data_IF_958315862324
#
_entry.id   IF_958315862324
#
_cell.length_a   1.000
_cell.length_b   1.000
_cell.length_c   1.000
_cell.angle_alpha   90.00
_cell.angle_beta   90.00
_cell.angle_gamma   90.00
#
_symmetry.space_group_name_H-M   'P 1'
#
loop_
_entity.id
_entity.type
_entity.pdbx_description
1 polymer ?
#
# COMPACT_ATOMS: atom_id res chain seq x y z
N UNK A 1 16.13 -49.62 -54.05
CA UNK A 1 16.24 -48.42 -52.58
C UNK A 1 15.84 -47.14 -52.64
N UNK A 2 14.57 -46.97 -53.73
CA UNK A 2 13.91 -45.25 -53.87
C UNK A 2 12.82 -45.29 -52.74
N UNK A 3 11.94 -46.66 -53.58
CA UNK A 3 10.77 -46.49 -52.62
C UNK A 3 10.48 -46.77 -51.07
N UNK A 4 11.77 -46.91 -50.11
CA UNK A 4 11.52 -48.20 -49.12
C UNK A 4 11.40 -46.01 -48.27
N UNK A 5 12.05 -45.08 -48.96
CA UNK A 5 12.64 -44.15 -48.27
C UNK A 5 11.49 -43.01 -48.33
N UNK A 6 10.77 -43.04 -49.47
CA UNK A 6 9.41 -42.43 -49.81
C UNK A 6 8.36 -42.45 -48.97
N UNK A 7 7.87 -43.75 -47.95
CA UNK A 7 6.78 -44.34 -47.18
C UNK A 7 7.34 -43.73 -45.62
N UNK A 8 8.92 -44.21 -45.35
CA UNK A 8 9.37 -43.26 -44.21
C UNK A 8 9.10 -41.56 -44.03
N UNK A 9 9.39 -41.14 -45.40
CA UNK A 9 8.99 -39.64 -44.61
C UNK A 9 7.34 -39.28 -44.70
N UNK A 10 6.80 -40.01 -45.26
CA UNK A 10 5.30 -39.83 -45.00
C UNK A 10 4.73 -40.28 -43.54
N UNK A 11 5.27 -40.97 -43.26
CA UNK A 11 4.77 -41.78 -41.28
C UNK A 11 5.49 -40.23 -40.36
N UNK A 12 7.16 -40.07 -40.70
CA UNK A 12 7.01 -39.11 -40.08
C UNK A 12 6.40 -37.72 -40.06
N UNK A 13 5.94 -37.04 -41.55
CA UNK A 13 5.13 -36.06 -41.36
C UNK A 13 3.56 -36.30 -40.78
N UNK A 14 3.27 -37.46 -40.45
CA UNK A 14 1.66 -37.35 -40.12
C UNK A 14 1.86 -37.61 -38.92
N UNK A 15 2.96 -38.03 -37.87
CA UNK A 15 3.18 -37.84 -36.39
C UNK A 15 3.28 -36.51 -36.11
N UNK A 16 3.66 -35.36 -37.09
CA UNK A 16 3.79 -33.96 -36.33
C UNK A 16 3.00 -33.19 -36.08
N UNK A 17 1.38 -33.67 -36.46
CA UNK A 17 -0.06 -33.06 -36.55
C UNK A 17 -0.58 -33.23 -35.12
N UNK A 18 -0.28 -34.02 -34.21
CA UNK A 18 -0.83 -34.53 -33.30
C UNK A 18 -0.51 -34.01 -32.16
N UNK A 19 0.59 -32.98 -32.23
CA UNK A 19 0.52 -32.18 -30.70
C UNK A 19 0.00 -30.85 -30.78
N UNK A 20 -1.77 -31.34 -31.13
CA UNK A 20 -2.71 -30.13 -30.22
C UNK A 20 -2.69 -30.22 -28.74
N UNK A 21 -1.97 -29.25 -27.95
CA UNK A 21 -2.02 -28.87 -26.88
C UNK A 21 -3.48 -28.99 -26.64
N UNK A 22 -3.98 -30.33 -26.00
CA UNK A 22 -5.29 -30.03 -24.96
C UNK A 22 -4.72 -29.30 -23.61
N UNK A 23 -4.85 -28.05 -23.64
CA UNK A 23 -5.27 -27.37 -22.60
C UNK A 23 -6.69 -27.90 -21.46
N UNK A 24 -5.61 -28.73 -20.10
CA UNK A 24 -6.72 -29.23 -19.36
C UNK A 24 -7.53 -28.03 -18.79
N UNK A 25 -8.63 -27.92 -19.55
CA UNK A 25 -9.78 -27.08 -19.12
C UNK A 25 -10.09 -28.10 -17.54
N UNK A 26 -9.46 -27.73 -16.28
CA UNK A 26 -9.32 -27.69 -14.95
C UNK A 26 -10.54 -28.02 -14.50
N UNK A 27 -11.28 -29.22 -15.29
CA UNK A 27 -13.08 -29.00 -14.37
C UNK A 27 -13.19 -28.84 -13.39
N UNK A 28 -13.75 -27.78 -13.17
CA UNK A 28 -13.90 -27.25 -11.59
C UNK A 28 -15.29 -27.84 -11.25
N UNK A 29 -15.16 -28.74 -10.83
CA UNK A 29 -16.34 -29.78 -10.48
C UNK A 29 -16.69 -29.45 -8.73
N UNK A 30 -17.75 -28.45 -8.97
CA UNK A 30 -18.05 -27.84 -7.68
C UNK A 30 -17.81 -27.35 -6.34
N UNK A 31 -16.04 -26.57 -6.63
CA UNK A 31 -15.60 -26.67 -5.42
C UNK A 31 -16.06 -25.05 -4.75
N UNK A 32 -16.26 -24.08 -6.07
CA UNK A 32 -16.65 -23.20 -5.58
C UNK A 32 -18.09 -23.14 -5.00
N UNK A 33 -18.72 -24.26 -4.86
CA UNK A 33 -20.00 -24.57 -4.69
C UNK A 33 -20.05 -24.73 -2.95
N UNK A 34 -18.93 -25.70 -2.79
CA UNK A 34 -18.27 -26.32 -1.59
C UNK A 34 -18.45 -25.12 -0.83
N UNK A 35 -17.52 -24.20 -1.43
CA UNK A 35 -16.98 -23.49 -0.24
C UNK A 35 -18.17 -22.44 0.24
N UNK A 36 -18.82 -21.99 -0.79
CA UNK A 36 -19.57 -21.11 -0.86
C UNK A 36 -20.84 -21.59 0.32
N UNK A 37 -20.96 -23.12 0.09
CA UNK A 37 -22.17 -24.04 1.03
C UNK A 37 -21.04 -23.72 2.41
N UNK A 38 -19.99 -23.62 2.83
CA UNK A 38 -19.43 -23.61 3.97
C UNK A 38 -19.47 -22.27 4.62
N UNK A 39 -19.35 -21.19 3.79
CA UNK A 39 -19.16 -19.86 4.15
C UNK A 39 -20.90 -19.96 4.74
N UNK A 40 -22.27 -20.07 3.72
CA UNK A 40 -23.33 -19.66 4.34
C UNK A 40 -23.92 -20.62 5.05
N UNK A 41 -23.26 -21.46 5.69
CA UNK A 41 -23.65 -22.38 6.63
C UNK A 41 -22.83 -22.04 8.09
N UNK A 42 -22.02 -21.06 7.61
CA UNK A 42 -21.33 -20.49 9.18
C UNK A 42 -21.92 -19.79 9.39
N UNK A 43 -22.32 -18.67 8.14
CA UNK A 43 -23.22 -17.45 8.20
C UNK A 43 -24.66 -18.14 9.15
N UNK A 44 -25.69 -18.75 8.92
CA UNK A 44 -26.68 -19.43 9.25
C UNK A 44 -26.24 -19.98 11.07
N UNK A 45 -25.04 -19.73 11.72
CA UNK A 45 -24.59 -20.13 12.98
C UNK A 45 -24.24 -18.70 13.80
N UNK A 46 -24.27 -17.28 12.72
CA UNK A 46 -23.57 -16.19 13.18
C UNK A 46 -22.21 -16.95 13.31
N UNK A 47 -21.66 -17.13 13.04
CA UNK A 47 -20.01 -17.82 12.80
C UNK A 47 -19.61 -16.76 11.28
N UNK A 48 -19.22 -15.29 11.52
CA UNK A 48 -18.83 -14.46 10.41
C UNK A 48 -17.49 -14.56 10.13
N UNK A 49 -16.33 -14.79 11.21
CA UNK A 49 -15.38 -14.84 10.83
C UNK A 49 -14.88 -15.89 10.49
N UNK A 50 -14.99 -17.22 10.48
CA UNK A 50 -15.37 -18.51 9.52
C UNK A 50 -15.62 -18.05 7.94
N UNK A 51 -17.19 -17.51 8.46
CA UNK A 51 -18.07 -16.96 6.95
C UNK A 51 -16.61 -16.10 6.65
N UNK A 52 -15.69 -15.31 7.35
CA UNK A 52 -15.33 -14.22 6.76
C UNK A 52 -13.90 -15.12 5.68
N UNK A 53 -13.15 -15.86 6.31
CA UNK A 53 -12.24 -16.82 6.11
C UNK A 53 -12.40 -17.35 5.06
N UNK A 54 -13.44 -18.27 5.06
CA UNK A 54 -14.42 -19.15 3.47
C UNK A 54 -13.96 -18.58 2.14
N UNK A 55 -14.81 -17.55 2.49
CA UNK A 55 -14.88 -16.24 1.34
C UNK A 55 -13.45 -15.47 1.07
N UNK A 56 -12.52 -15.13 2.06
CA UNK A 56 -11.21 -14.62 0.94
C UNK A 56 -10.38 -15.99 1.05
N UNK A 57 -10.37 -16.60 1.02
CA UNK A 57 -9.83 -18.13 0.43
C UNK A 57 -10.31 -18.72 -0.84
N UNK A 58 -11.68 -17.87 -1.23
CA UNK A 58 -12.53 -18.54 -1.97
C UNK A 58 -12.09 -17.22 -3.26
N UNK A 59 -12.30 -16.21 -3.42
CA UNK A 59 -11.36 -14.98 -3.88
C UNK A 59 -9.76 -15.25 -3.75
N UNK A 60 -9.20 -15.84 -3.39
CA UNK A 60 -7.92 -15.88 -3.37
C UNK A 60 -7.14 -17.18 -4.31
N UNK A 61 -8.21 -17.80 -4.18
CA UNK A 61 -8.36 -19.52 -5.01
C UNK A 61 -8.21 -19.01 -6.66
N UNK A 62 -8.97 -17.74 -6.97
CA UNK A 62 -8.90 -17.58 -8.70
C UNK A 62 -9.80 -18.24 -9.31
N UNK A 63 -10.85 -19.36 -8.67
CA UNK A 63 -11.96 -19.80 -9.32
C UNK A 63 -13.02 -18.58 -9.42
N UNK A 64 -14.09 -19.62 -11.03
CA UNK A 64 -15.02 -18.49 -10.86
C UNK A 64 -15.80 -17.99 -9.79
N UNK A 65 -16.21 -16.75 -9.47
CA UNK A 65 -17.30 -16.57 -8.43
C UNK A 65 -18.69 -16.61 -8.41
N UNK A 66 -19.34 -17.42 -7.57
CA UNK A 66 -21.29 -17.21 -8.33
C UNK A 66 -20.95 -15.66 -7.58
N UNK A 67 -22.28 -15.67 -9.08
CA UNK A 67 -22.60 -13.66 -8.69
C UNK A 67 -23.62 -13.70 -7.31
N UNK A 68 -23.85 -14.33 -6.56
CA UNK A 68 -24.69 -14.35 -5.41
C UNK A 68 -23.91 -13.93 -4.48
N UNK A 69 -22.28 -14.03 -4.45
CA UNK A 69 -21.11 -14.67 -3.19
C UNK A 69 -20.84 -12.91 -2.83
N UNK A 70 -20.22 -11.94 -3.72
CA UNK A 70 -20.91 -10.65 -3.32
C UNK A 70 -21.70 -10.08 -2.86
N UNK A 71 -23.07 -10.73 -2.67
CA UNK A 71 -24.10 -10.10 -1.46
C UNK A 71 -23.74 -10.85 -0.04
N UNK A 72 -23.71 -11.83 0.25
CA UNK A 72 -23.48 -12.71 1.13
C UNK A 72 -22.02 -12.60 1.85
N UNK A 73 -21.13 -12.10 1.12
CA UNK A 73 -19.70 -11.70 2.00
C UNK A 73 -19.78 -10.20 2.35
N UNK A 74 -20.74 -9.15 1.43
CA UNK A 74 -21.23 -8.19 2.37
C UNK A 74 -21.80 -8.26 3.33
N UNK A 75 -22.87 -9.18 3.57
CA UNK A 75 -23.16 -9.10 4.61
C UNK A 75 -22.57 -9.91 6.19
N UNK A 76 -21.63 -10.62 5.65
CA UNK A 76 -20.81 -10.97 7.18
C UNK A 76 -19.68 -10.21 6.99
N UNK A 77 -19.23 -9.27 6.57
CA UNK A 77 -18.42 -8.24 6.27
C UNK A 77 -19.23 -7.24 7.44
N UNK A 78 -20.52 -6.58 7.02
CA UNK A 78 -21.13 -5.83 7.87
C UNK A 78 -21.45 -6.31 9.40
N UNK A 79 -21.84 -7.78 9.56
CA UNK A 79 -21.80 -8.18 10.95
C UNK A 79 -20.46 -8.31 11.40
N UNK A 80 -19.06 -8.15 10.73
CA UNK A 80 -18.01 -7.93 11.50
C UNK A 80 -17.56 -6.22 11.51
N UNK A 81 -18.17 -5.73 10.92
CA UNK A 81 -17.83 -4.07 11.35
C UNK A 81 -17.13 -3.49 10.13
N UNK A 82 -16.76 -4.34 9.46
CA UNK A 82 -15.83 -3.83 8.51
C UNK A 82 -16.50 -3.31 7.08
N UNK A 83 -17.79 -2.29 7.56
CA UNK A 83 -18.24 -1.48 6.65
C UNK A 83 -18.06 -0.85 5.27
N UNK A 84 -17.02 -0.56 5.41
CA UNK A 84 -16.44 -0.12 3.87
C UNK A 84 -15.99 -1.25 2.82
N UNK A 85 -15.17 -1.71 3.53
CA UNK A 85 -15.54 -3.33 2.65
C UNK A 85 -17.22 -3.63 2.30
N UNK A 86 -17.72 -3.83 3.18
CA UNK A 86 -19.48 -4.48 2.87
C UNK A 86 -19.56 -3.42 1.82
N UNK A 87 -19.57 -2.31 1.95
CA UNK A 87 -19.86 -1.63 1.17
C UNK A 87 -19.88 -1.71 -0.39
N UNK A 88 -18.60 -1.96 -0.81
CA UNK A 88 -17.61 -2.04 -1.53
C UNK A 88 -18.26 -3.53 -2.39
N UNK A 89 -18.33 -4.42 -1.75
CA UNK A 89 -18.76 -5.87 -2.31
C UNK A 89 -20.41 -5.27 -2.60
N UNK A 90 -21.30 -5.28 -2.03
CA UNK A 90 -22.36 -4.29 -1.80
C UNK A 90 -22.61 -3.73 -3.22
N UNK A 91 -21.76 -3.04 -3.43
CA UNK A 91 -22.47 -2.27 -4.72
C UNK A 91 -21.86 -3.12 -6.24
N UNK A 92 -20.81 -3.99 -6.04
CA UNK A 92 -20.27 -4.84 -7.04
C UNK A 92 -21.46 -6.05 -7.23
N UNK A 93 -22.20 -6.65 -6.40
CA UNK A 93 -23.49 -7.20 -6.28
C UNK A 93 -24.21 -6.69 -7.06
N UNK A 94 -24.65 -4.87 -6.79
CA UNK A 94 -25.55 -4.72 -7.45
C UNK A 94 -25.45 -4.31 -9.13
N UNK A 95 -24.52 -4.42 -8.92
CA UNK A 95 -23.52 -4.04 -10.23
C UNK A 95 -24.03 -5.10 -11.78
N UNK A 96 -23.13 -6.37 -11.07
CA UNK A 96 -23.21 -7.62 -11.77
C UNK A 96 -25.10 -8.04 -12.24
N UNK A 97 -25.99 -7.88 -10.99
CA UNK A 97 -27.17 -8.29 -11.14
C UNK A 97 -27.89 -7.91 -10.99
N UNK A 98 -28.11 -5.87 -10.69
CA UNK A 98 -28.73 -5.16 -11.42
C UNK A 98 -30.22 -5.80 -10.18
N UNK A 99 -31.48 -5.56 -10.69
CA UNK A 99 -32.62 -5.70 -10.34
C UNK A 99 -33.03 -7.37 -10.39
N UNK A 100 -32.13 -8.02 -10.88
CA UNK A 100 -32.41 -9.08 -11.02
C UNK A 100 -31.68 -10.50 -10.23
N UNK A 101 -30.91 -9.37 -9.61
CA UNK A 101 -30.08 -10.53 -8.24
C UNK A 101 -31.81 -11.19 -7.62
N UNK A 102 -31.04 -12.47 -6.85
CA UNK A 102 -32.16 -13.27 -6.18
C UNK A 102 -32.41 -12.49 -5.25
N UNK A 103 -30.88 -11.69 -3.88
CA UNK A 103 -31.32 -11.34 -3.08
C UNK A 103 -30.94 -9.44 -3.31
N UNK A 104 -31.62 -8.91 -4.34
CA UNK A 104 -31.56 -7.74 -4.74
C UNK A 104 -32.01 -6.94 -3.44
N UNK A 105 -33.40 -7.46 -2.87
CA UNK A 105 -34.07 -6.39 -1.88
C UNK A 105 -33.49 -6.45 -0.15
N UNK A 106 -32.80 -7.72 -0.13
CA UNK A 106 -31.93 -8.00 0.98
C UNK A 106 -30.84 -6.70 0.75
N UNK A 107 -30.20 -6.90 -0.86
CA UNK A 107 -29.07 -5.61 -0.75
C UNK A 107 -29.71 -4.77 -0.82
N UNK A 108 -30.75 -4.07 -1.08
CA UNK A 108 -31.51 -2.43 -0.70
C UNK A 108 -31.28 -2.51 0.98
N UNK A 109 -32.14 -3.13 1.80
CA UNK A 109 -31.91 -2.96 3.58
C UNK A 109 -30.55 -3.16 3.79
N UNK A 110 -29.30 -4.15 3.11
CA UNK A 110 -27.90 -3.44 3.51
C UNK A 110 -27.57 -1.84 3.48
N UNK A 111 -27.70 -1.70 1.78
CA UNK A 111 -27.29 -0.39 1.97
C UNK A 111 -28.07 0.60 2.34
N UNK A 112 -29.26 0.47 3.35
CA UNK A 112 -29.94 1.49 4.01
C UNK A 112 -28.67 1.03 5.35
N UNK A 113 -28.80 -0.12 5.82
CA UNK A 113 -27.84 -0.37 7.33
C UNK A 113 -26.67 0.35 7.26
N UNK A 114 -25.82 0.46 5.84
CA UNK A 114 -24.88 1.08 6.08
C UNK A 114 -24.31 2.49 5.95
N UNK A 115 -25.82 3.11 5.78
CA UNK A 115 -25.66 4.54 6.22
C UNK A 115 -25.17 4.99 7.32
N UNK A 116 -25.57 4.56 7.86
CA UNK A 116 -25.16 4.76 9.08
C UNK A 116 -23.88 4.86 10.00
N UNK A 117 -22.97 3.77 9.97
CA UNK A 117 -21.88 3.29 10.38
C UNK A 117 -20.52 4.01 9.41
N UNK A 118 -20.87 4.05 7.81
CA UNK A 118 -20.26 4.99 7.03
C UNK A 118 -20.42 6.01 7.34
N UNK A 119 -21.51 6.91 7.81
CA UNK A 119 -21.25 8.43 7.78
C UNK A 119 -20.61 8.17 9.63
N UNK A 120 -20.81 7.43 10.10
CA UNK A 120 -20.08 7.64 11.73
C UNK A 120 -18.00 7.26 11.41
N UNK A 121 -17.82 6.78 9.92
CA UNK A 121 -16.21 6.44 9.85
C UNK A 121 -16.16 7.73 9.38
N UNK A 122 -16.85 8.33 8.26
CA UNK A 122 -16.41 9.91 7.97
C UNK A 122 -16.56 10.89 9.04
N UNK A 123 -17.13 11.17 9.97
CA UNK A 123 -16.97 12.12 11.09
C UNK A 123 -15.75 11.43 11.82
N UNK A 124 -15.11 10.27 11.91
CA UNK A 124 -14.24 10.06 12.96
C UNK A 124 -13.01 10.60 12.55
N UNK A 125 -12.21 10.87 13.23
CA UNK A 125 -10.85 11.79 13.59
C UNK A 125 -9.97 10.77 13.80
N UNK A 126 -10.40 9.46 14.54
CA UNK A 126 -9.41 8.19 15.33
C UNK A 126 -9.48 7.34 13.97
N UNK A 127 -10.14 7.22 12.51
CA UNK A 127 -9.99 6.12 12.10
C UNK A 127 -9.15 6.69 10.49
N UNK A 128 -9.27 6.14 9.63
CA UNK A 128 -9.07 5.68 8.05
C UNK A 128 -10.36 6.37 7.72
N UNK A 129 -10.51 6.50 6.21
CA UNK A 129 -11.73 6.55 5.39
C UNK A 129 -12.54 4.95 5.57
N UNK A 130 -11.87 3.98 5.91
CA UNK A 130 -11.91 2.73 5.57
C UNK A 130 -13.02 2.12 7.10
N UNK A 131 -12.66 3.06 7.96
CA UNK A 131 -13.49 2.60 9.55
C UNK A 131 -12.01 1.45 9.99
N UNK A 132 -10.73 1.98 9.80
CA UNK A 132 -9.64 1.22 10.63
C UNK A 132 -9.05 1.91 11.50
N UNK A 133 -8.79 1.53 12.72
CA UNK A 133 -8.19 3.24 13.36
C UNK A 133 -6.78 3.26 13.23
N UNK A 134 -6.66 4.60 13.37
CA UNK A 134 -5.15 5.21 13.22
C UNK A 134 -4.52 4.68 14.46
N UNK A 135 -2.93 4.58 14.75
CA UNK A 135 -2.27 4.53 15.19
C UNK A 135 -1.15 5.67 15.37
N UNK A 136 -0.57 5.42 16.32
CA UNK A 136 0.70 6.79 16.25
C UNK A 136 2.12 6.33 15.91
N UNK A 137 2.53 7.08 14.82
CA UNK A 137 3.36 6.70 13.94
C UNK A 137 4.58 6.56 14.56
N UNK A 138 5.56 4.80 15.01
CA UNK A 138 6.25 4.50 15.42
C UNK A 138 8.01 4.98 14.77
N UNK A 139 7.86 5.93 13.70
CA UNK A 139 9.40 5.86 13.52
C UNK A 139 9.07 7.56 13.98
N UNK A 140 8.19 8.21 14.00
CA UNK A 140 8.30 9.66 14.50
C UNK A 140 7.38 9.82 16.41
N UNK A 141 7.14 9.14 16.48
CA UNK A 141 6.58 8.82 17.60
C UNK A 141 4.91 9.72 17.43
N UNK A 142 4.37 10.66 16.64
CA UNK A 142 3.58 11.30 16.40
C UNK A 142 4.23 12.85 16.63
N UNK A 143 5.71 12.69 16.50
CA UNK A 143 6.20 14.23 16.58
C UNK A 143 5.72 15.11 14.70
N UNK A 144 5.69 14.07 14.24
CA UNK A 144 5.30 14.55 12.32
C UNK A 144 6.83 15.12 12.00
N UNK A 145 7.33 15.35 12.77
CA UNK A 145 8.76 15.63 11.64
C UNK A 145 10.05 14.89 12.27
N UNK A 146 11.10 14.53 11.45
CA UNK A 146 12.22 13.70 11.91
C UNK A 146 13.28 14.75 11.65
N UNK A 147 14.05 15.05 13.12
CA UNK A 147 15.52 15.63 12.49
C UNK A 147 16.27 14.91 12.19
N UNK A 148 17.14 15.00 10.81
CA UNK A 148 17.98 13.90 10.17
C UNK A 148 19.43 14.67 9.94
N UNK A 149 20.83 14.17 9.86
CA UNK A 149 21.65 14.59 9.28
C UNK A 149 21.70 15.51 7.92
N UNK A 150 21.91 16.78 8.18
CA UNK A 150 22.08 17.34 7.05
C UNK A 150 23.04 16.76 5.51
N UNK A 151 22.23 16.64 4.46
CA UNK A 151 22.55 15.84 3.91
C UNK A 151 23.73 16.46 2.86
N UNK A 152 23.62 17.74 2.85
CA UNK A 152 25.24 18.58 1.95
C UNK A 152 25.74 18.63 3.35
N UNK A 153 25.73 19.16 4.33
CA UNK A 153 26.92 19.18 4.92
C UNK A 153 27.46 17.79 5.51
N UNK A 154 26.48 16.47 6.10
CA UNK A 154 26.79 15.46 6.82
C UNK A 154 27.28 16.13 8.36
N UNK A 155 26.13 16.68 8.79
CA UNK A 155 26.11 17.24 10.18
C UNK A 155 26.96 18.09 10.53
N UNK A 156 28.66 18.12 9.65
CA UNK A 156 29.21 18.96 10.17
C UNK A 156 28.91 20.53 10.15
N UNK A 157 28.10 21.15 9.28
CA UNK A 157 27.47 22.56 10.19
C UNK A 157 28.25 23.53 8.86
N UNK A 158 29.18 22.51 8.41
CA UNK A 158 30.29 23.84 7.52
C UNK A 158 30.59 22.86 6.09
N UNK A 159 31.09 23.67 5.28
CA UNK A 159 30.92 23.38 3.81
C UNK A 159 32.91 24.48 3.45
N UNK A 160 32.60 23.31 2.48
CA UNK A 160 34.19 23.99 1.70
C UNK A 160 34.14 25.24 0.90
N UNK A 161 34.10 26.07 0.79
CA UNK A 161 34.19 27.47 -0.20
C UNK A 161 34.62 26.80 -1.48
N UNK A 162 33.86 26.82 -2.64
CA UNK A 162 34.12 26.45 -3.78
C UNK A 162 35.17 27.13 -4.55
N UNK A 163 34.91 28.36 -4.27
CA UNK A 163 36.11 29.10 -5.07
C UNK A 163 37.12 29.16 -4.86
N UNK A 164 37.59 28.80 -3.51
CA UNK A 164 39.18 28.71 -3.47
C UNK A 164 39.58 27.01 -3.23
N UNK A 165 38.46 26.05 -3.26
CA UNK A 165 38.67 24.76 -3.35
C UNK A 165 38.94 24.56 -1.98
N UNK A 166 38.41 25.04 -0.74
CA UNK A 166 38.72 25.17 0.70
C UNK A 166 39.96 25.83 1.22
N UNK A 167 41.00 26.23 0.35
CA UNK A 167 42.13 26.40 0.77
C UNK A 167 42.03 27.89 1.50
N UNK A 168 41.10 28.62 1.61
CA UNK A 168 40.74 30.07 1.90
C UNK A 168 41.48 31.05 1.07
N UNK A 169 42.95 30.65 -0.01
CA UNK A 169 43.84 31.55 -0.85
C UNK A 169 43.14 31.02 -2.68
N UNK A 170 43.77 32.06 -3.37
CA UNK A 170 42.97 31.89 -4.99
C UNK A 170 44.62 32.09 -5.43
N UNK A 171 45.29 31.04 -6.10
CA UNK A 171 46.17 31.17 -7.07
C UNK A 171 46.16 31.99 -8.64
N UNK A 172 46.48 33.16 -8.67
CA UNK A 172 46.26 33.79 -10.43
C UNK A 172 48.00 33.76 -10.80
N UNK A 173 48.27 33.91 -11.95
CA UNK A 173 49.30 33.72 -12.67
C UNK A 173 49.24 35.18 -13.19
N UNK A 174 50.44 36.13 -12.98
CA UNK A 174 50.43 37.35 -13.37
C UNK A 174 51.30 36.96 -15.27
N UNK A 175 51.48 38.06 -15.53
CA UNK A 175 52.10 38.47 -17.04
C UNK A 175 53.43 37.84 -17.20
N UNK A 176 54.08 37.77 -15.95
CA UNK A 176 55.23 37.58 -15.56
C UNK A 176 55.35 35.80 -15.64
N UNK A 177 54.61 34.90 -15.40
CA UNK A 177 54.32 33.81 -14.97
C UNK A 177 54.37 33.15 -13.70
N UNK A 178 54.68 34.59 -12.95
CA UNK A 178 54.69 34.63 -11.02
C UNK A 178 53.41 33.86 -10.66
N UNK A 179 53.57 32.92 -9.40
CA UNK A 179 52.18 32.26 -9.09
C UNK A 179 52.01 33.65 -7.67
N UNK A 180 50.76 34.39 -7.62
CA UNK A 180 50.34 35.11 -6.89
C UNK A 180 49.35 34.58 -6.06
N UNK A 181 49.53 34.64 -4.53
CA UNK A 181 47.83 34.02 -3.31
C UNK A 181 47.41 35.00 -3.55
N UNK A 182 45.97 35.06 -3.08
CA UNK A 182 45.05 36.39 -2.83
C UNK A 182 44.20 35.18 -2.23
N UNK A 183 43.45 36.26 -0.65
CA UNK A 183 42.77 35.99 0.18
C UNK A 183 41.53 35.87 -0.33
N UNK A 184 40.63 34.40 -0.11
CA UNK A 184 39.74 34.15 -0.59
C UNK A 184 38.53 35.32 -0.44
N UNK A 185 38.41 36.37 -1.27
CA UNK A 185 36.62 37.41 -0.63
C UNK A 185 35.55 36.49 -0.17
N UNK A 186 35.44 35.37 -0.67
CA UNK A 186 33.63 34.80 -0.49
C UNK A 186 33.89 34.63 0.94
N UNK A 187 34.91 33.73 1.42
CA UNK A 187 35.02 33.01 2.49
C UNK A 187 35.93 33.74 3.50
N UNK A 188 36.48 34.85 3.54
CA UNK A 188 37.83 35.50 3.94
C UNK A 188 38.69 34.77 4.57
N UNK A 189 39.50 34.34 3.67
CA UNK A 189 40.71 33.49 4.37
C UNK A 189 39.98 32.15 4.96
N UNK A 190 39.09 31.81 5.11
CA UNK A 190 39.08 30.99 6.19
C UNK A 190 38.66 29.40 5.26
N UNK A 191 38.62 29.26 4.03
CA UNK A 191 38.27 28.41 2.97
C UNK A 191 37.20 27.43 3.29
N UNK A 192 36.52 28.25 4.81
CA UNK A 192 35.25 27.24 4.60
C UNK A 192 34.05 28.40 4.76
N UNK A 193 32.75 27.76 4.51
CA UNK A 193 31.23 28.38 4.91
C UNK A 193 30.40 27.95 5.66
N UNK A 194 29.91 28.72 6.38
CA UNK A 194 28.68 27.98 7.06
C UNK A 194 27.49 27.36 6.08
N UNK A 195 27.14 25.98 6.36
CA UNK A 195 26.41 25.37 5.12
C UNK A 195 24.95 26.10 5.48
N UNK A 196 24.57 26.69 3.47
CA UNK A 196 23.73 27.15 3.76
C UNK A 196 21.88 26.31 3.76
N UNK A 197 21.96 24.71 4.00
CA UNK A 197 20.85 24.24 3.87
C UNK A 197 20.23 23.83 5.25
N UNK A 198 21.42 24.21 6.04
CA UNK A 198 21.15 23.97 7.61
C UNK A 198 21.45 24.91 8.51
N UNK A 199 22.04 26.18 7.71
CA UNK A 199 22.72 27.39 8.36
C UNK A 199 23.53 27.40 9.75
N UNK A 200 24.44 26.29 9.49
CA UNK A 200 25.19 25.79 10.41
C UNK A 200 25.04 24.29 11.58
N UNK A 201 23.66 24.28 12.25
CA UNK A 201 22.94 23.49 12.20
C UNK A 201 23.61 21.78 12.77
N UNK A 202 24.24 21.71 11.39
CA UNK A 202 24.24 20.01 11.14
C UNK A 202 23.16 19.33 10.61
N UNK A 203 22.03 19.88 10.87
CA UNK A 203 20.38 19.08 11.33
C UNK A 203 19.63 19.33 10.05
N UNK A 204 18.79 18.69 9.44
CA UNK A 204 17.51 19.13 8.76
C UNK A 204 16.44 18.60 9.51
N UNK A 205 15.40 19.38 9.38
CA UNK A 205 14.01 19.03 9.97
C UNK A 205 12.75 18.52 8.65
N UNK A 206 12.66 17.57 8.30
CA UNK A 206 11.60 17.28 7.33
C UNK A 206 10.40 16.25 7.82
N UNK A 207 9.52 16.17 7.10
CA UNK A 207 8.13 15.34 7.24
C UNK A 207 8.78 14.28 7.38
N UNK A 208 8.02 13.42 8.61
CA UNK A 208 8.37 11.73 8.90
C UNK A 208 8.04 11.30 7.49
N UNK A 209 9.08 10.25 6.73
CA UNK A 209 8.90 9.90 5.63
C UNK A 209 7.32 8.70 6.03
N UNK A 210 7.69 7.77 6.72
CA UNK A 210 6.51 6.81 7.52
C UNK A 210 5.20 6.99 7.17
N UNK A 211 4.68 8.39 7.53
CA UNK A 211 3.55 8.99 7.68
C UNK A 211 3.29 9.91 7.03
N UNK A 212 4.12 10.50 6.17
CA UNK A 212 4.07 12.42 5.35
C UNK A 212 3.99 13.34 6.13
N UNK A 213 4.11 13.25 7.44
CA UNK A 213 4.04 14.47 8.47
C UNK A 213 2.65 14.24 8.97
N UNK A 214 1.72 13.51 8.82
CA UNK A 214 0.40 13.24 9.70
C UNK A 214 0.45 12.66 11.44
N UNK A 215 1.78 12.18 11.70
CA UNK A 215 1.89 11.86 12.51
C UNK A 215 1.37 10.36 13.01
N UNK A 216 0.20 10.03 12.60
CA UNK A 216 -0.52 8.89 12.47
C UNK A 216 -0.46 7.86 11.45
N UNK A 217 -0.28 6.56 11.62
CA UNK A 217 -0.58 5.93 9.99
C UNK A 217 -1.76 4.71 10.69
N UNK A 218 -2.29 3.81 9.24
CA UNK A 218 -3.46 3.31 9.37
C UNK A 218 -3.05 1.16 10.32
N UNK A 219 -4.32 1.15 10.99
CA UNK A 219 -3.83 -0.07 10.97
C UNK A 219 -4.89 -1.32 10.76
N UNK A 220 -4.59 -2.49 11.26
CA UNK A 220 -5.39 -3.26 11.06
C UNK A 220 -6.48 -3.52 12.45
N UNK A 221 -6.59 -2.87 12.98
CA UNK A 221 -7.97 -2.92 14.05
C UNK A 221 -8.69 -2.05 13.59
N UNK A 222 -9.70 -2.47 13.67
CA UNK A 222 -11.19 -1.61 13.28
C UNK A 222 -11.89 -0.54 14.25
N UNK A 223 -12.05 0.14 14.05
CA UNK A 223 -12.26 1.14 15.12
C UNK A 223 -13.70 1.37 15.66
N UNK A 224 -13.51 1.66 16.89
CA UNK A 224 -14.28 1.88 17.77
C UNK A 224 -15.28 3.19 17.98
N UNK A 225 -14.95 4.02 17.27
CA UNK A 225 -15.12 5.48 17.63
C UNK A 225 -14.46 6.08 18.86
N UNK A 226 -13.82 5.73 19.45
CA UNK A 226 -13.62 5.71 21.17
C UNK A 226 -12.19 6.35 21.17
N UNK A 227 -12.40 7.43 21.65
CA UNK A 227 -11.22 7.54 22.41
C UNK A 227 -10.50 6.68 23.35
N UNK A 228 -9.21 6.25 23.07
CA UNK A 228 -8.35 4.91 24.28
C UNK A 228 -7.41 6.16 24.88
N UNK A 229 -7.26 6.28 25.69
CA UNK A 229 -6.39 6.55 26.73
C UNK A 229 -5.14 5.86 27.10
N UNK A 230 -4.25 5.78 26.82
CA UNK A 230 -2.93 5.02 26.78
C UNK A 230 -2.47 5.18 28.19
N UNK A 231 -3.10 4.39 28.82
CA UNK A 231 -2.29 4.28 30.58
C UNK A 231 -0.45 4.71 30.13
N UNK A 232 0.11 6.24 30.33
CA UNK A 232 1.23 6.59 29.99
C UNK A 232 2.02 7.94 30.22
N UNK A 233 0.33 8.92 29.63
CA UNK A 233 0.53 10.19 30.01
C UNK A 233 1.02 10.00 31.72
N UNK A 234 1.38 10.13 32.19
CA UNK A 234 2.07 10.87 33.68
C UNK A 234 1.52 12.51 33.17
N UNK A 235 0.19 12.97 33.29
CA UNK A 235 0.01 14.15 34.14
C UNK A 235 1.56 15.19 34.75
N UNK A 236 2.27 15.37 34.51
CA UNK A 236 2.78 16.99 34.18
C UNK A 236 2.53 18.39 34.56
#
# INVERSE_FOLDING_TARGET
>A
MNSLISKIQLLLFAALFSAVSLAEAQVNLGQTDRWMKGALAAMERKDYQTANSIFRNLIESGLPLPDEMPYYFSETLFELGQYDNSSNFLNKYLELTGFKGENYEGAKDLQARLKAPLAAIESCELCDRRGYRYQTCFTCDGSKQIEQTCNYCKSKGIVGCSRCAASGMIKKVNVFNIVEFFECERCSGKGRLTCPECAGSGKEVSDCKTCSGSGKITSDSICDHKPHVHEGESVK
#
